data_IF_585319509971
#
_entry.id   IF_585319509971
#
_cell.length_a   1.000
_cell.length_b   1.000
_cell.length_c   1.000
_cell.angle_alpha   90.00
_cell.angle_beta   90.00
_cell.angle_gamma   90.00
#
_symmetry.space_group_name_H-M   'P 1'
#
loop_
_entity.id
_entity.type
_entity.pdbx_description
1 polymer ?
#
# COMPACT_ATOMS: atom_id res chain seq x y z
N UNK A 1 10.97 2.58 -6.97
CA UNK A 1 10.53 2.17 -5.45
C UNK A 1 10.01 3.52 -5.25
N UNK A 2 8.60 3.66 -4.66
CA UNK A 2 8.00 4.52 -4.53
C UNK A 2 7.56 4.39 -3.16
N UNK A 3 8.22 5.27 -2.15
CA UNK A 3 8.20 5.16 -0.20
C UNK A 3 7.01 6.50 -0.77
N UNK A 4 5.35 6.40 -0.79
CA UNK A 4 5.00 6.96 -0.62
C UNK A 4 4.72 7.35 1.53
N UNK A 5 5.55 8.49 1.61
CA UNK A 5 4.46 8.83 3.49
C UNK A 5 3.11 9.50 2.32
N UNK A 6 1.80 9.07 2.88
CA UNK A 6 0.65 9.75 2.54
C UNK A 6 0.49 11.28 3.54
N UNK A 7 0.82 12.22 2.77
CA UNK A 7 0.32 13.67 3.51
C UNK A 7 -0.37 14.26 3.16
N UNK A 8 -1.49 14.27 4.13
CA UNK A 8 -2.62 14.82 3.89
C UNK A 8 -2.55 16.41 3.65
N UNK A 9 -3.17 17.22 3.02
CA UNK A 9 -2.46 18.22 2.41
C UNK A 9 -3.35 19.77 3.33
N UNK A 10 -2.63 20.54 3.78
CA UNK A 10 -3.48 22.31 3.77
C UNK A 10 -3.00 22.99 5.52
N UNK A 11 -2.60 23.75 5.47
CA UNK A 11 -1.94 24.69 4.72
C UNK A 11 -0.34 25.74 5.00
N UNK A 12 0.39 26.38 4.41
CA UNK A 12 1.84 26.81 4.61
C UNK A 12 2.09 27.23 5.97
N UNK A 13 3.77 26.91 5.64
CA UNK A 13 4.99 27.24 5.70
C UNK A 13 5.43 28.32 7.00
N UNK A 14 4.63 27.82 8.16
CA UNK A 14 5.24 28.15 9.56
C UNK A 14 4.81 26.85 10.63
N UNK A 15 4.28 26.09 10.40
CA UNK A 15 3.71 24.88 11.36
C UNK A 15 5.27 23.86 12.00
N UNK A 16 4.73 24.06 13.10
CA UNK A 16 5.65 23.74 14.05
C UNK A 16 5.53 21.73 13.80
N UNK A 17 6.40 20.91 13.73
CA UNK A 17 5.98 19.80 13.64
C UNK A 17 5.28 18.64 14.44
N UNK A 18 5.10 19.82 15.47
CA UNK A 18 4.31 19.21 17.02
C UNK A 18 2.75 18.77 16.60
N UNK A 19 1.96 20.21 15.48
CA UNK A 19 0.83 20.04 15.39
C UNK A 19 0.37 18.48 14.73
N UNK A 20 1.53 17.72 14.15
CA UNK A 20 0.44 16.59 13.52
C UNK A 20 0.71 15.43 14.21
N UNK A 21 1.36 14.85 15.61
CA UNK A 21 1.14 14.50 16.60
C UNK A 21 -0.15 14.33 16.88
N UNK A 22 -0.62 15.65 17.15
CA UNK A 22 -2.13 15.78 17.75
C UNK A 22 -3.56 15.06 16.75
N UNK A 23 -3.18 14.43 16.09
CA UNK A 23 -4.19 14.15 14.90
C UNK A 23 -5.00 12.44 15.73
N UNK A 24 -4.04 11.91 16.77
CA UNK A 24 -4.32 10.86 17.07
C UNK A 24 -4.49 9.47 16.27
N UNK A 25 -4.13 10.14 14.94
CA UNK A 25 -3.82 9.14 13.93
C UNK A 25 -2.99 7.86 13.92
N UNK A 26 -2.77 6.72 13.77
CA UNK A 26 -2.01 6.35 14.03
C UNK A 26 -0.73 6.40 12.31
N UNK A 27 1.09 6.72 12.84
CA UNK A 27 1.74 7.04 11.99
C UNK A 27 1.76 5.78 11.15
N UNK A 28 1.59 5.76 9.55
CA UNK A 28 1.75 4.35 8.72
C UNK A 28 2.42 4.44 7.59
N UNK A 29 3.66 3.65 7.25
CA UNK A 29 4.48 3.14 6.10
C UNK A 29 3.54 2.79 5.20
N UNK A 30 3.21 3.18 4.18
CA UNK A 30 3.45 2.48 2.91
C UNK A 30 4.42 1.83 1.84
N UNK A 31 4.24 0.44 1.29
CA UNK A 31 5.22 -0.08 1.18
C UNK A 31 4.16 -1.07 -0.24
N UNK A 32 4.83 -1.16 -2.16
CA UNK A 32 4.55 -1.54 -2.40
C UNK A 32 5.58 -2.32 -3.07
N UNK A 33 5.13 -3.81 -3.47
CA UNK A 33 6.36 -4.87 -3.41
C UNK A 33 5.57 -5.61 -4.56
N UNK A 34 6.43 -5.78 -5.73
CA UNK A 34 6.12 -7.17 -6.77
C UNK A 34 6.49 -8.14 -6.18
N UNK A 35 7.70 -8.47 -5.45
CA UNK A 35 7.79 -9.64 -4.58
C UNK A 35 8.33 -9.08 -2.47
N UNK A 36 7.48 -9.50 -2.22
CA UNK A 36 7.96 -9.98 -0.50
C UNK A 36 8.38 -11.09 0.30
N UNK A 37 9.86 -10.43 0.04
CA UNK A 37 10.77 -11.78 0.96
C UNK A 37 11.43 -10.93 1.29
N UNK A 38 12.82 -11.69 2.22
CA UNK A 38 13.60 -11.49 3.47
C UNK A 38 14.50 -10.45 3.41
N UNK A 39 14.55 -10.13 2.15
CA UNK A 39 15.62 -8.96 1.60
C UNK A 39 14.68 -7.42 1.84
N UNK A 40 13.60 -7.89 1.26
CA UNK A 40 12.37 -6.60 1.32
C UNK A 40 12.16 -6.40 3.02
N UNK A 41 11.73 -7.34 3.75
CA UNK A 41 11.61 -7.09 4.96
C UNK A 41 12.92 -6.51 5.90
N UNK A 42 13.86 -6.39 5.54
CA UNK A 42 15.03 -6.14 6.23
C UNK A 42 15.14 -4.73 5.98
N UNK A 43 14.85 -4.08 4.59
CA UNK A 43 15.07 -2.83 4.91
C UNK A 43 13.53 -2.56 5.04
N UNK A 44 12.73 -2.90 4.73
CA UNK A 44 11.61 -2.48 5.98
C UNK A 44 11.91 -1.87 7.23
N UNK A 45 12.06 -3.06 7.96
CA UNK A 45 12.82 -2.35 9.51
C UNK A 45 13.46 -1.33 9.41
N UNK A 46 14.72 -0.98 8.54
CA UNK A 46 15.43 0.04 8.57
C UNK A 46 14.46 1.22 8.42
N UNK A 47 13.84 0.89 7.56
CA UNK A 47 12.75 2.46 7.17
C UNK A 47 11.67 2.59 8.55
N UNK A 48 11.31 2.00 8.95
CA UNK A 48 10.62 2.01 10.37
C UNK A 48 11.62 2.16 11.73
N UNK A 49 12.81 1.72 11.47
CA UNK A 49 13.63 2.30 12.41
C UNK A 49 13.79 3.35 12.73
N UNK A 50 14.05 4.02 11.23
CA UNK A 50 14.70 6.03 11.14
C UNK A 50 13.13 6.36 11.47
N UNK A 51 12.29 6.01 10.55
CA UNK A 51 10.62 6.48 11.20
C UNK A 51 10.50 6.99 12.64
N UNK A 52 10.59 5.98 13.30
CA UNK A 52 10.27 5.74 14.88
C UNK A 52 11.24 6.77 15.22
N UNK A 53 12.71 6.58 15.59
CA UNK A 53 13.93 7.78 15.68
C UNK A 53 13.27 9.24 15.72
N UNK A 54 12.45 9.30 14.59
CA UNK A 54 12.39 10.77 13.85
C UNK A 54 10.58 11.42 14.80
N UNK A 55 9.80 10.06 14.76
CA UNK A 55 8.68 10.86 15.24
C UNK A 55 8.02 10.30 16.94
N UNK A 56 9.35 9.49 17.32
CA UNK A 56 8.56 9.00 18.84
C UNK A 56 7.50 7.81 19.00
N UNK A 57 6.82 7.51 17.69
CA UNK A 57 5.68 7.09 17.57
C UNK A 57 6.01 5.28 17.31
N UNK A 58 5.37 4.31 17.19
CA UNK A 58 5.75 2.89 16.40
C UNK A 58 4.62 3.16 15.08
N UNK A 59 5.05 2.97 14.17
CA UNK A 59 3.94 3.02 13.23
C UNK A 59 3.47 1.89 12.76
N UNK A 60 2.53 1.23 11.76
CA UNK A 60 1.78 0.63 11.19
C UNK A 60 2.70 0.17 9.27
N UNK A 61 2.62 -0.93 9.40
CA UNK A 61 3.55 -0.79 8.18
C UNK A 61 2.70 -2.07 7.51
N UNK A 62 1.67 -0.75 5.56
CA UNK A 62 1.29 -1.94 4.94
C UNK A 62 2.13 -2.01 3.94
N UNK A 63 2.05 -3.19 3.75
CA UNK A 63 2.70 -3.84 2.30
C UNK A 63 1.97 -4.38 1.66
N UNK A 64 2.15 -3.86 0.51
CA UNK A 64 0.81 -4.28 -0.93
C UNK A 64 1.89 -5.10 -2.05
N UNK A 65 1.39 -6.69 -1.68
CA UNK A 65 2.48 -7.56 -2.44
C UNK A 65 1.77 -8.03 -3.63
N UNK A 66 1.65 -7.61 -4.91
CA UNK A 66 0.97 -7.49 -6.30
C UNK A 66 1.18 -8.67 -6.72
N UNK A 67 2.53 -9.79 -7.00
CA UNK A 67 2.37 -11.22 -7.61
C UNK A 67 2.81 -12.36 -6.12
N UNK A 68 3.47 -12.26 -5.88
CA UNK A 68 3.94 -13.50 -4.79
C UNK A 68 4.49 -13.36 -3.63
N UNK A 69 4.53 -13.74 -2.13
CA UNK A 69 5.20 -13.59 -1.36
C UNK A 69 5.94 -15.04 -1.10
N UNK A 70 7.62 -14.89 -0.10
CA UNK A 70 8.36 -16.06 -0.32
C UNK A 70 7.23 -16.98 0.81
N UNK A 71 7.74 -18.09 1.02
CA UNK A 71 7.33 -18.79 1.82
C UNK A 71 7.17 -19.05 2.99
N UNK A 72 9.12 -18.66 3.65
CA UNK A 72 8.88 -18.37 4.70
C UNK A 72 8.41 -17.19 5.28
N UNK A 73 7.87 -16.12 4.38
CA UNK A 73 7.19 -15.03 4.80
C UNK A 73 5.57 -14.94 5.19
N UNK A 74 5.00 -16.36 3.81
CA UNK A 74 3.67 -16.83 4.34
C UNK A 74 3.59 -17.54 5.66
N UNK A 75 4.39 -18.57 6.20
CA UNK A 75 4.57 -19.56 7.03
C UNK A 75 4.58 -18.01 8.38
N UNK A 76 5.06 -17.14 8.65
CA UNK A 76 4.86 -16.21 9.25
C UNK A 76 4.35 -15.12 9.71
N UNK A 77 3.45 -15.48 8.60
CA UNK A 77 2.35 -14.34 8.37
C UNK A 77 1.02 -15.54 9.11
N UNK A 78 0.28 -14.68 9.60
CA UNK A 78 -1.18 -15.06 10.23
C UNK A 78 -2.23 -14.24 9.86
N UNK A 79 -4.27 -15.17 9.39
CA UNK A 79 -4.81 -13.71 9.24
C UNK A 79 -4.52 -12.36 10.14
N UNK A 80 -4.79 -11.60 9.62
CA UNK A 80 -5.39 -10.41 10.19
C UNK A 80 -6.43 -10.39 11.03
N UNK A 81 -6.43 -9.53 11.52
CA UNK A 81 -8.29 -8.85 11.93
C UNK A 81 -8.76 -8.10 10.89
N UNK A 82 -7.78 -7.39 10.15
CA UNK A 82 -8.51 -6.39 8.37
C UNK A 82 -8.56 -7.66 8.02
N UNK A 83 -9.71 -7.74 7.27
CA UNK A 83 -10.52 -8.91 6.11
C UNK A 83 -9.25 -8.24 4.86
N UNK A 84 -9.10 -9.47 4.31
CA UNK A 84 -8.31 -9.61 3.24
C UNK A 84 -6.82 -9.35 3.07
N UNK A 85 -5.78 -9.80 4.17
CA UNK A 85 -4.72 -8.96 4.99
C UNK A 85 -4.29 -10.54 5.70
N UNK A 86 -2.99 -10.57 5.42
CA UNK A 86 -1.83 -10.90 6.76
C UNK A 86 -1.43 -9.99 7.58
N UNK A 87 -1.47 -10.40 9.10
CA UNK A 87 -0.21 -10.17 9.81
C UNK A 87 0.81 -10.46 10.19
N UNK A 88 1.97 -10.04 9.70
CA UNK A 88 3.50 -10.54 10.04
C UNK A 88 3.24 -10.52 11.61
N UNK A 89 4.67 -10.93 11.71
CA UNK A 89 5.20 -11.07 12.91
C UNK A 89 6.16 -9.64 13.25
N UNK A 90 5.59 -8.58 14.00
CA UNK A 90 6.57 -7.60 14.25
C UNK A 90 7.81 -7.80 15.28
N UNK A 91 7.15 -8.86 16.29
CA UNK A 91 8.89 -8.61 17.22
C UNK A 91 9.26 -7.82 17.86
N UNK A 92 8.78 -6.61 18.35
CA UNK A 92 8.83 -5.42 18.98
C UNK A 92 9.45 -4.31 18.00
N UNK A 93 9.55 -4.54 16.65
CA UNK A 93 9.67 -3.53 15.28
C UNK A 93 8.61 -2.86 14.99
N UNK A 94 7.51 -3.09 15.22
CA UNK A 94 6.55 -2.35 14.48
C UNK A 94 4.96 -2.58 15.62
N UNK A 95 4.07 -1.67 15.54
CA UNK A 95 2.92 -1.89 15.84
C UNK A 95 2.36 -2.73 15.32
N UNK A 96 1.90 -3.05 14.33
CA UNK A 96 1.64 -4.08 13.18
C UNK A 96 2.18 -4.16 11.87
N UNK A 97 2.13 -4.89 11.12
CA UNK A 97 2.42 -5.06 9.71
C UNK A 97 1.64 -5.67 9.01
N UNK A 98 1.08 -5.13 8.26
CA UNK A 98 0.16 -5.85 7.41
C UNK A 98 0.12 -5.97 6.15
N UNK A 99 0.16 -7.27 5.34
CA UNK A 99 0.71 -7.83 4.25
C UNK A 99 -1.37 -7.66 3.45
N UNK A 100 -1.07 -6.46 2.16
CA UNK A 100 -2.14 -7.46 1.42
C UNK A 100 -1.84 -7.73 0.27
N UNK A 101 -2.77 -8.87 -0.44
CA UNK A 101 -1.77 -9.41 -1.90
C UNK A 101 -2.87 -10.49 -1.93
N UNK A 102 -2.63 -10.92 -3.44
CA UNK A 102 -3.50 -11.38 -3.83
C UNK A 102 -4.45 -12.75 -2.92
N UNK A 103 -3.23 -13.78 -2.93
CA UNK A 103 -3.50 -14.57 -1.84
C UNK A 103 -4.16 -14.35 -1.10
N UNK A 104 -4.21 -12.97 -0.32
CA UNK A 104 -5.03 -12.92 1.41
C UNK A 104 -6.14 -12.49 0.34
N UNK A 105 -6.65 -11.80 0.07
CA UNK A 105 -8.05 -11.53 -0.64
C UNK A 105 -8.37 -12.82 -0.88
N UNK A 106 -8.23 -13.92 -1.94
CA UNK A 106 -8.67 -14.23 -2.75
C UNK A 106 -9.16 -15.79 -1.37
N UNK A 107 -8.36 -15.07 -0.20
CA UNK A 107 -9.24 -16.37 0.33
C UNK A 107 -10.33 -15.47 1.55
N UNK A 108 -10.67 -14.86 1.44
CA UNK A 108 -12.01 -13.72 1.93
C UNK A 108 -13.37 -14.61 1.32
N UNK A 109 -14.42 -14.87 2.21
CA UNK A 109 -15.41 -14.78 1.79
C UNK A 109 -16.16 -13.51 1.06
N UNK A 110 -16.11 -12.99 -0.09
CA UNK A 110 -16.53 -12.02 -0.52
C UNK A 110 -18.56 -11.76 -0.48
N UNK A 111 -19.08 -10.86 0.21
CA UNK A 111 -20.07 -10.36 0.07
C UNK A 111 -21.11 -9.75 -0.52
N UNK A 112 -22.19 -9.50 -0.93
CA UNK A 112 -22.60 -8.92 -2.48
C UNK A 112 -22.40 -7.70 -2.51
N UNK A 113 -21.70 -6.53 -1.30
CA UNK A 113 -21.26 -5.92 -1.36
C UNK A 113 -19.53 -5.67 -1.10
N UNK A 114 -18.58 -5.48 -1.91
CA UNK A 114 -17.24 -5.28 -2.07
C UNK A 114 -17.00 -4.17 -0.47
N UNK A 115 -16.15 -4.89 0.63
CA UNK A 115 -15.73 -3.87 1.38
C UNK A 115 -14.26 -2.93 0.26
N UNK A 116 -14.41 -1.68 0.36
CA UNK A 116 -13.35 -0.44 -0.33
C UNK A 116 -12.13 -0.87 -0.03
N UNK A 117 -11.54 -1.64 1.04
CA UNK A 117 -10.18 -1.93 1.16
C UNK A 117 -9.88 -2.92 0.70
N UNK A 118 -10.71 -3.66 0.53
CA UNK A 118 -10.48 -4.85 0.01
C UNK A 118 -10.69 -4.38 -1.94
N UNK A 119 -11.45 -4.27 -2.55
CA UNK A 119 -11.66 -3.21 -3.56
C UNK A 119 -10.52 -2.72 -3.77
N UNK A 120 -9.50 -2.12 -3.17
CA UNK A 120 -8.24 -1.35 -3.66
C UNK A 120 -7.17 -2.15 -3.41
N UNK A 121 -7.18 -3.97 -2.68
CA UNK A 121 -6.38 -4.60 -2.76
C UNK A 121 -6.59 -5.24 -3.73
N UNK A 122 -7.51 -5.62 -3.92
CA UNK A 122 -8.03 -6.20 -5.66
C UNK A 122 -7.46 -5.69 -6.44
N UNK A 123 -8.10 -4.36 -7.09
CA UNK A 123 -7.17 -3.48 -7.52
C UNK A 123 -6.10 -3.11 -8.28
N UNK A 124 -5.47 -3.43 -7.12
CA UNK A 124 -4.14 -3.29 -7.24
C UNK A 124 -3.29 -4.43 -7.52
N UNK A 125 -3.47 -5.53 -6.83
CA UNK A 125 -3.06 -7.04 -6.58
C UNK A 125 -3.24 -7.88 -8.00
N UNK A 126 -4.46 -7.58 -8.67
CA UNK A 126 -4.74 -8.28 -9.84
C UNK A 126 -4.23 -7.26 -10.92
N UNK A 127 -3.16 -8.48 -11.59
CA UNK A 127 -2.31 -8.13 -13.13
C UNK A 127 -3.79 -8.57 -13.77
N UNK A 128 -4.79 -7.49 -14.43
CA UNK A 128 -5.72 -7.70 -14.96
C UNK A 128 -5.65 -5.99 -16.04
N UNK A 129 -5.77 -6.64 -17.58
CA UNK A 129 -5.23 -5.29 -18.61
C UNK A 129 -6.15 -4.43 -18.52
N UNK A 130 -7.46 -5.00 -18.20
CA UNK A 130 -8.36 -4.33 -18.33
C UNK A 130 -9.33 -4.14 -17.55
N UNK A 131 -10.77 -2.84 -17.28
CA UNK A 131 -11.86 -3.45 -16.21
C UNK A 131 -12.49 -4.41 -16.66
N UNK A 132 -13.06 -4.73 -17.81
CA UNK A 132 -14.14 -6.17 -18.18
C UNK A 132 -13.44 -7.15 -17.56
N UNK A 133 -11.95 -7.92 -17.73
CA UNK A 133 -11.12 -9.01 -16.72
C UNK A 133 -11.21 -8.62 -15.91
N UNK A 134 -11.67 -7.23 -14.83
CA UNK A 134 -11.58 -7.40 -13.40
C UNK A 134 -12.74 -7.69 -12.90
N UNK A 135 -12.14 -8.79 -11.68
CA UNK A 135 -13.07 -9.16 -10.47
C UNK A 135 -13.89 -7.93 -10.24
N UNK A 136 -15.05 -8.44 -10.22
CA UNK A 136 -16.12 -7.15 -9.73
C UNK A 136 -16.37 -5.80 -10.54
N UNK A 137 -15.71 -6.14 -11.80
CA UNK A 137 -15.74 -5.12 -12.83
C UNK A 137 -17.19 -3.75 -12.60
N UNK A 138 -18.22 -4.29 -12.28
CA UNK A 138 -19.30 -3.96 -11.75
C UNK A 138 -19.72 -3.45 -10.42
N UNK A 139 -18.69 -3.28 -9.64
CA UNK A 139 -18.46 -2.50 -8.36
C UNK A 139 -18.30 -0.91 -8.52
N UNK A 140 -18.80 -0.41 -7.75
CA UNK A 140 -18.91 1.18 -7.97
C UNK A 140 -17.20 1.85 -7.51
N UNK A 141 -16.77 1.01 -6.55
CA UNK A 141 -15.61 1.39 -5.89
C UNK A 141 -14.12 1.14 -7.12
N UNK A 142 -14.35 -0.34 -7.62
CA UNK A 142 -13.22 -0.51 -8.65
C UNK A 142 -13.60 0.26 -9.61
N UNK A 143 -14.58 0.76 -10.17
CA UNK A 143 -14.94 1.24 -11.09
C UNK A 143 -14.42 2.59 -11.01
N UNK A 144 -14.58 3.73 -9.89
CA UNK A 144 -13.81 4.67 -9.33
C UNK A 144 -12.33 4.62 -9.47
N UNK A 145 -12.03 3.45 -8.93
CA UNK A 145 -10.15 3.07 -9.08
C UNK A 145 -9.44 3.28 -10.39
N UNK A 146 -10.52 2.45 -10.80
CA UNK A 146 -10.23 2.66 -12.66
C UNK A 146 -10.11 3.76 -13.36
N UNK A 147 -11.34 4.85 -13.00
CA UNK A 147 -11.26 6.11 -13.92
C UNK A 147 -10.37 6.81 -13.43
N UNK A 148 -10.23 7.10 -11.87
CA UNK A 148 -9.03 8.13 -11.39
C UNK A 148 -7.64 7.38 -11.69
N UNK A 149 -7.47 5.90 -11.87
CA UNK A 149 -6.45 5.53 -12.70
C UNK A 149 -5.75 5.68 -14.44
N UNK A 150 -7.00 5.94 -14.95
CA UNK A 150 -7.04 6.29 -16.41
C UNK A 150 -6.86 7.75 -16.38
N UNK A 151 -7.56 8.56 -15.74
CA UNK A 151 -7.37 10.24 -16.09
C UNK A 151 -5.85 10.75 -15.19
N UNK A 152 -5.84 10.11 -14.28
CA UNK A 152 -4.19 9.96 -13.96
C UNK A 152 -2.98 9.81 -15.08
N UNK A 153 -3.28 8.40 -15.24
CA UNK A 153 -2.40 8.01 -16.23
C UNK A 153 -2.65 9.07 -17.81
N UNK A 154 -3.54 9.77 -18.34
CA UNK A 154 -3.82 10.64 -19.59
C UNK A 154 -3.39 12.03 -19.29
N UNK A 155 -3.43 12.64 -17.81
CA UNK A 155 -2.76 13.61 -17.20
C UNK A 155 -1.53 13.82 -17.34
N UNK A 156 -0.83 12.47 -17.02
CA UNK A 156 0.70 12.19 -17.15
C UNK A 156 0.81 12.28 -18.47
N UNK A 157 0.35 11.59 -19.48
CA UNK A 157 0.25 11.29 -21.28
C UNK A 157 0.30 12.10 -21.66
N UNK A 158 -0.45 13.44 -20.77
CA UNK A 158 -0.31 15.21 -21.99
C UNK A 158 1.20 15.74 -21.46
N UNK A 159 1.98 15.03 -20.40
CA UNK A 159 2.82 15.63 -19.63
C UNK A 159 3.82 14.87 -20.22
N UNK A 160 4.23 13.54 -21.19
CA UNK A 160 5.76 12.91 -21.29
C UNK A 160 6.67 13.11 -21.62
N UNK A 161 6.61 14.66 -22.24
CA UNK A 161 7.38 15.58 -23.03
C UNK A 161 8.52 15.34 -22.29
N UNK A 162 8.24 15.70 -20.27
CA UNK A 162 8.80 15.67 -19.08
C UNK A 162 9.75 14.73 -18.94
N UNK A 163 9.22 12.99 -19.29
CA UNK A 163 9.07 11.96 -18.20
C UNK A 163 10.31 11.09 -19.01
N UNK A 164 10.33 11.47 -19.94
CA UNK A 164 11.49 10.44 -20.84
C UNK A 164 12.87 10.63 -20.65
N UNK A 165 13.02 12.29 -19.96
CA UNK A 165 14.25 12.53 -19.29
C UNK A 165 14.99 11.79 -18.34
N UNK A 166 13.71 11.30 -17.42
CA UNK A 166 13.95 10.18 -15.95
C UNK A 166 14.37 9.22 -16.48
N UNK A 167 13.71 8.12 -17.49
CA UNK A 167 14.20 7.02 -17.74
C UNK A 167 15.33 6.56 -18.74
N UNK A 168 16.15 7.66 -19.19
CA UNK A 168 17.16 7.58 -19.93
C UNK A 168 18.59 7.67 -19.20
N UNK A 169 18.17 8.31 -17.29
CA UNK A 169 19.39 8.21 -16.53
C UNK A 169 19.62 7.62 -15.17
N UNK A 170 19.06 6.04 -15.76
CA UNK A 170 19.24 4.95 -14.56
C UNK A 170 19.93 3.68 -15.16
#
# INVERSE_FOLDING_TARGET
>A
MITSLMKVSGPTETDPTWFWLSSGLPLIIEEFQHYVGKKFMKRAIIYYTQAFNKYGVDPILIVVGINSSSLDITQLAKRSRAQGCYSFLCAMWASECIILCHSSIDKCTLTESLDPFIAFGLFLTKDTASIIDMPWNDDKTIKLFYSLAVEHFEGVAGNISHLIGIYNKC
#
